data_IF_835971958340
#
_entry.id   IF_835971958340
#
_cell.length_a   1.000
_cell.length_b   1.000
_cell.length_c   1.000
_cell.angle_alpha   90.00
_cell.angle_beta   90.00
_cell.angle_gamma   90.00
#
_symmetry.space_group_name_H-M   'P 1'
#
loop_
_entity.id
_entity.type
_entity.pdbx_description
1 polymer ?
#
# COMPACT_ATOMS: atom_id res chain seq x y z
N UNK A 1 29.56 14.51 -0.06
CA UNK A 1 29.62 13.13 -0.65
C UNK A 1 28.16 12.77 -1.22
N UNK A 2 27.92 12.77 -2.33
CA UNK A 2 26.84 12.71 -3.03
C UNK A 2 26.75 10.92 -3.04
N UNK A 3 25.91 10.50 -2.04
CA UNK A 3 25.84 8.81 -2.16
C UNK A 3 24.59 9.03 -3.39
N UNK A 4 25.44 8.43 -4.52
CA UNK A 4 24.35 7.94 -5.74
C UNK A 4 23.74 6.68 -5.00
N UNK A 5 22.28 6.84 -4.99
CA UNK A 5 21.68 5.47 -4.74
C UNK A 5 21.94 5.27 -6.08
N UNK A 6 22.60 4.26 -6.51
CA UNK A 6 22.91 3.47 -7.69
C UNK A 6 21.88 2.05 -7.44
N UNK A 7 20.39 2.24 -7.18
CA UNK A 7 19.35 1.64 -7.22
C UNK A 7 19.54 0.64 -8.72
N UNK A 8 19.33 -0.55 -9.15
CA UNK A 8 18.96 -0.87 -10.13
C UNK A 8 17.72 -0.50 -10.49
N UNK A 9 17.16 0.05 -11.19
CA UNK A 9 15.63 0.04 -11.64
C UNK A 9 15.29 -1.10 -11.75
N UNK A 10 15.61 -2.26 -12.09
CA UNK A 10 15.29 -3.83 -11.84
C UNK A 10 14.81 -4.09 -11.27
N UNK A 11 15.95 -4.33 -9.92
CA UNK A 11 15.44 -4.48 -8.29
C UNK A 11 14.56 -3.41 -7.68
N UNK A 12 14.76 -2.05 -7.99
CA UNK A 12 13.54 -1.41 -7.60
C UNK A 12 12.07 -1.90 -8.27
N UNK A 13 11.84 -2.17 -9.32
CA UNK A 13 10.46 -2.36 -9.60
C UNK A 13 10.10 -3.81 -9.37
N UNK A 14 11.03 -4.97 -8.86
CA UNK A 14 10.71 -6.06 -8.20
C UNK A 14 10.19 -6.13 -6.97
N UNK A 15 11.12 -4.98 -6.24
CA UNK A 15 11.24 -4.94 -4.67
C UNK A 15 9.51 -3.85 -4.61
N UNK A 16 8.95 -3.29 -5.39
CA UNK A 16 7.83 -2.54 -4.97
C UNK A 16 7.12 -3.41 -5.66
N UNK A 17 6.52 -4.15 -6.86
CA UNK A 17 5.79 -5.18 -6.73
C UNK A 17 5.81 -6.13 -5.91
N UNK A 18 6.50 -6.57 -5.00
CA UNK A 18 6.51 -7.56 -3.96
C UNK A 18 6.13 -6.65 -3.20
N UNK A 19 5.90 -5.42 -2.89
CA UNK A 19 6.03 -4.76 -1.10
C UNK A 19 4.06 -4.92 -1.93
N UNK A 20 3.44 -4.35 -3.29
CA UNK A 20 2.01 -4.16 -3.58
C UNK A 20 1.19 -5.41 -3.14
N UNK A 21 2.05 -6.61 -4.02
CA UNK A 21 1.41 -8.05 -3.55
C UNK A 21 1.01 -8.26 -2.07
N UNK A 22 2.09 -7.87 -1.28
CA UNK A 22 2.36 -8.52 0.64
C UNK A 22 1.09 -7.39 0.85
N UNK A 23 0.71 -6.11 0.16
CA UNK A 23 -0.14 -5.55 1.04
C UNK A 23 -1.49 -5.87 0.72
N UNK A 24 -1.48 -6.45 -1.04
CA UNK A 24 -2.61 -6.89 -1.31
C UNK A 24 -3.08 -7.88 -1.03
N UNK A 25 -2.31 -8.68 -0.76
CA UNK A 25 -2.28 -10.05 0.47
C UNK A 25 -3.26 -9.49 1.70
N UNK A 26 -2.57 -8.51 2.55
CA UNK A 26 -2.90 -8.06 3.94
C UNK A 26 -4.52 -7.69 3.71
N UNK A 27 -4.43 -7.11 2.36
CA UNK A 27 -6.09 -6.32 2.68
C UNK A 27 -6.95 -7.83 1.93
N UNK A 28 -6.69 -8.56 1.27
CA UNK A 28 -7.44 -9.83 1.59
C UNK A 28 -8.11 -10.29 2.52
N UNK A 29 -7.15 -10.54 3.70
CA UNK A 29 -6.89 -11.33 4.94
C UNK A 29 -7.94 -10.16 5.55
N UNK A 30 -7.61 -9.27 5.42
CA UNK A 30 -8.46 -8.80 6.81
C UNK A 30 -9.74 -8.37 6.07
N UNK A 31 -10.09 -8.45 4.84
CA UNK A 31 -11.60 -8.65 4.47
C UNK A 31 -12.48 -9.62 4.59
N UNK A 32 -11.25 -10.77 4.73
CA UNK A 32 -11.49 -12.28 4.77
C UNK A 32 -12.29 -12.47 6.42
N UNK A 33 -11.34 -11.73 7.19
CA UNK A 33 -11.29 -11.86 8.49
C UNK A 33 -12.12 -10.29 9.16
N UNK A 34 -13.27 -9.87 9.08
CA UNK A 34 -13.29 -8.78 9.51
C UNK A 34 -14.23 -8.93 10.62
N UNK A 35 -13.90 -8.55 11.94
CA UNK A 35 -14.33 -8.75 13.16
C UNK A 35 -15.82 -8.48 13.19
N UNK A 36 -16.28 -9.67 13.73
CA UNK A 36 -17.78 -9.73 13.74
C UNK A 36 -18.10 -9.28 15.45
N UNK A 37 -18.56 -8.46 15.79
CA UNK A 37 -18.64 -8.07 17.60
C UNK A 37 -20.36 -7.81 17.57
N UNK A 38 -20.95 -9.05 17.96
CA UNK A 38 -22.49 -8.75 18.76
C UNK A 38 -22.59 -8.19 20.02
N UNK A 39 -23.00 -6.77 20.17
CA UNK A 39 -23.26 -6.25 21.30
C UNK A 39 -23.77 -6.82 22.14
N UNK A 40 -25.05 -8.03 22.02
CA UNK A 40 -25.75 -8.54 22.88
C UNK A 40 -24.86 -9.61 24.03
N UNK A 41 -23.56 -10.14 23.29
CA UNK A 41 -22.70 -10.66 24.16
C UNK A 41 -22.05 -10.32 25.11
N UNK A 42 -22.22 -9.20 25.08
CA UNK A 42 -21.61 -7.99 26.26
C UNK A 42 -22.16 -8.45 27.58
N UNK A 43 -23.87 -9.19 27.82
CA UNK A 43 -24.82 -9.21 28.98
C UNK A 43 -25.67 -7.85 28.87
N UNK A 44 -26.33 -8.46 29.53
CA UNK A 44 -28.10 -7.40 29.92
C UNK A 44 -27.19 -6.27 30.99
N UNK A 45 -27.37 -5.08 30.43
CA UNK A 45 -27.08 -3.85 31.47
C UNK A 45 -25.89 -3.48 30.63
N UNK A 46 -25.02 -3.91 29.27
CA UNK A 46 -23.85 -3.67 28.83
C UNK A 46 -24.10 -3.35 27.65
N UNK A 47 -25.30 -3.64 27.32
CA UNK A 47 -25.67 -3.14 25.76
C UNK A 47 -24.81 -2.25 24.80
N UNK A 48 -25.06 -0.82 25.64
CA UNK A 48 -24.44 0.10 25.08
C UNK A 48 -22.99 0.84 24.84
N UNK A 49 -22.16 0.03 26.16
CA UNK A 49 -21.15 -0.31 25.82
C UNK A 49 -20.64 -1.22 24.99
N UNK A 50 -21.21 -2.40 24.37
CA UNK A 50 -21.23 -3.42 23.25
C UNK A 50 -20.99 -2.52 21.83
N UNK A 51 -22.01 -1.46 21.98
CA UNK A 51 -22.31 -1.10 20.79
C UNK A 51 -21.14 0.24 20.60
N UNK A 52 -20.80 0.71 21.67
CA UNK A 52 -19.86 1.23 21.46
C UNK A 52 -18.12 0.81 21.03
N UNK A 53 -18.01 -0.89 21.82
CA UNK A 53 -17.06 -1.59 21.35
C UNK A 53 -17.33 -1.79 19.75
N UNK A 54 -18.45 -2.29 19.20
CA UNK A 54 -18.35 -2.86 18.01
C UNK A 54 -18.49 -1.65 17.04
N UNK A 55 -18.90 -0.61 17.36
CA UNK A 55 -18.54 0.63 16.21
C UNK A 55 -17.03 1.01 16.52
N UNK A 56 -16.41 1.17 17.75
CA UNK A 56 -14.84 1.41 17.41
C UNK A 56 -13.91 0.26 16.87
N UNK A 57 -14.55 -0.50 16.77
CA UNK A 57 -13.79 -1.98 16.13
C UNK A 57 -13.91 -1.93 14.64
N UNK A 58 -15.32 -1.25 14.05
CA UNK A 58 -15.66 -0.67 12.72
C UNK A 58 -14.58 -0.18 12.19
N UNK A 59 -15.05 0.93 13.01
CA UNK A 59 -13.67 2.81 12.55
C UNK A 59 -12.00 1.95 12.72
N UNK A 60 -11.66 1.41 13.16
CA UNK A 60 -10.57 0.43 13.14
C UNK A 60 -9.94 0.01 12.04
N UNK A 61 -11.00 -1.10 11.60
CA UNK A 61 -11.32 -1.27 10.46
C UNK A 61 -11.58 -1.02 9.14
N UNK A 62 -12.37 -0.06 8.69
CA UNK A 62 -12.21 0.74 8.22
C UNK A 62 -10.73 1.36 8.15
N UNK A 63 -10.18 2.61 9.00
CA UNK A 63 -9.24 2.75 8.91
C UNK A 63 -7.92 2.19 8.58
N UNK A 64 -7.91 0.74 8.62
CA UNK A 64 -6.50 -0.19 8.36
C UNK A 64 -6.88 -0.25 6.57
N UNK A 65 -7.98 -0.73 6.33
CA UNK A 65 -8.02 -1.16 4.99
C UNK A 65 -8.07 0.06 4.18
N UNK A 66 -8.26 1.30 4.56
CA UNK A 66 -8.07 2.42 3.63
C UNK A 66 -6.41 2.88 3.89
N UNK A 67 -5.50 2.80 5.12
CA UNK A 67 -4.54 2.57 4.81
C UNK A 67 -3.51 1.90 4.03
N UNK A 68 -4.26 0.59 4.15
CA UNK A 68 -3.65 -0.30 3.19
C UNK A 68 -3.69 -0.16 1.31
N UNK A 69 -4.97 0.17 1.57
CA UNK A 69 -5.01 0.61 -0.03
C UNK A 69 -4.10 1.98 -0.24
N UNK A 70 -4.42 2.71 0.44
CA UNK A 70 -3.85 4.06 0.51
C UNK A 70 -2.05 3.91 0.03
N UNK A 71 -1.75 2.79 0.32
CA UNK A 71 -0.11 2.47 0.66
C UNK A 71 0.05 1.45 -0.94
N UNK A 72 -0.84 0.95 -1.29
CA UNK A 72 -0.57 0.55 -2.58
C UNK A 72 -1.27 1.44 -3.63
N UNK A 73 -1.31 2.06 -3.65
CA UNK A 73 -1.55 3.45 -4.48
C UNK A 73 -0.16 4.44 -4.40
N UNK A 74 -0.01 4.57 -3.37
CA UNK A 74 1.50 4.88 -3.00
C UNK A 74 2.75 4.32 -3.97
N UNK A 75 2.78 2.92 -3.79
CA UNK A 75 3.46 2.57 -4.21
C UNK A 75 3.43 2.05 -6.25
N UNK A 76 2.37 2.21 -6.76
CA UNK A 76 2.21 2.17 -8.07
C UNK A 76 2.67 3.78 -8.69
N UNK A 77 1.98 4.60 -7.73
CA UNK A 77 2.88 6.09 -8.02
C UNK A 77 4.37 6.02 -8.22
N UNK A 78 4.77 5.02 -7.36
CA UNK A 78 6.50 5.16 -7.64
C UNK A 78 6.79 4.15 -8.75
N UNK A 79 6.08 3.33 -8.96
CA UNK A 79 6.23 2.60 -10.28
C UNK A 79 6.36 3.45 -11.33
N UNK A 80 5.46 4.33 -11.83
CA UNK A 80 5.18 5.69 -12.98
C UNK A 80 6.22 6.17 -12.67
N UNK A 81 7.18 7.27 -11.79
CA UNK A 81 8.17 7.65 -11.58
C UNK A 81 8.86 7.46 -12.14
N UNK A 82 9.75 5.87 -12.10
CA UNK A 82 10.27 5.12 -11.88
C UNK A 82 10.81 4.56 -13.43
N UNK A 83 9.62 4.39 -14.26
CA UNK A 83 9.30 4.79 -15.58
C UNK A 83 9.69 5.78 -16.37
N UNK A 84 9.11 6.31 -15.66
CA UNK A 84 9.28 8.35 -16.65
C UNK A 84 10.09 8.66 -16.40
N UNK A 85 11.46 8.07 -15.47
CA UNK A 85 12.88 8.71 -15.16
C UNK A 85 13.49 7.47 -16.38
N UNK A 86 13.17 6.29 -16.19
CA UNK A 86 13.91 5.37 -17.40
C UNK A 86 13.86 6.00 -18.52
N UNK A 87 12.49 6.29 -19.47
CA UNK A 87 11.79 6.87 -20.45
C UNK A 87 12.91 8.22 -20.84
N UNK A 88 13.10 8.66 -19.56
CA UNK A 88 13.81 10.29 -20.26
C UNK A 88 15.11 10.54 -20.10
N UNK A 89 15.69 8.97 -19.50
CA UNK A 89 17.19 8.82 -19.75
C UNK A 89 17.65 7.94 -20.86
N UNK A 90 16.79 6.94 -21.70
CA UNK A 90 16.74 6.39 -22.63
C UNK A 90 17.05 7.23 -23.79
N UNK A 91 16.10 8.42 -23.48
CA UNK A 91 15.93 9.23 -24.59
C UNK A 91 17.42 10.33 -24.95
N UNK A 92 17.90 10.29 -23.99
CA UNK A 92 18.99 11.22 -23.44
C UNK A 92 19.96 10.64 -24.12
N UNK A 93 20.05 9.36 -23.52
CA UNK A 93 21.23 8.45 -24.01
C UNK A 93 21.26 8.15 -25.82
N UNK A 94 20.03 8.21 -26.51
CA UNK A 94 20.08 8.13 -27.86
C UNK A 94 20.06 9.10 -28.66
N UNK A 95 20.02 10.00 -28.13
CA UNK A 95 20.49 11.69 -28.59
C UNK A 95 21.70 11.79 -28.72
N UNK A 96 22.44 11.46 -27.51
CA UNK A 96 23.94 11.52 -27.33
C UNK A 96 24.77 11.09 -28.73
N UNK A 97 24.08 9.58 -28.88
CA UNK A 97 24.35 8.60 -30.09
C UNK A 97 24.26 8.92 -30.77
N UNK A 98 23.27 9.82 -31.24
CA UNK A 98 22.98 10.03 -32.66
C UNK A 98 23.82 11.39 -33.52
N UNK A 99 24.62 11.67 -32.42
CA UNK A 99 25.21 13.37 -32.41
C UNK A 99 27.07 13.31 -32.21
N UNK A 100 27.19 12.11 -31.72
CA UNK A 100 28.60 11.39 -32.23
C UNK A 100 29.40 11.28 -32.92
#
# INVERSE_FOLDING_TARGET
MNTSLELDPEEFRERINDAINQYNEAIADLVANKPEINPASFGEGFVGHGESIAASVDAVYERTLDRLRSRVEQYKSMLTMAEDVSSTDGTTAGELNAHG
#
